data_IF_215891579739
#
_entry.id   IF_215891579739
#
_cell.length_a   1.000
_cell.length_b   1.000
_cell.length_c   1.000
_cell.angle_alpha   90.00
_cell.angle_beta   90.00
_cell.angle_gamma   90.00
#
_symmetry.space_group_name_H-M   'P 1'
#
loop_
_entity.id
_entity.type
_entity.pdbx_description
1 polymer ?
#
# COMPACT_ATOMS: atom_id res chain seq x y z
N UNK A 1 -31.31 0.84 4.75
CA UNK A 1 -31.22 0.97 2.76
C UNK A 1 -30.17 2.21 2.56
N UNK A 2 -29.10 2.00 3.19
CA UNK A 2 -27.78 2.77 2.37
C UNK A 2 -27.18 2.78 1.01
N UNK A 3 -27.73 3.99 0.50
CA UNK A 3 -27.76 4.44 -0.68
C UNK A 3 -25.72 4.24 -0.87
N UNK A 4 -25.99 3.34 -1.95
CA UNK A 4 -24.58 3.03 -2.70
C UNK A 4 -23.39 4.01 -3.35
N UNK A 5 -23.72 5.25 -2.91
CA UNK A 5 -23.52 6.82 -3.70
C UNK A 5 -22.00 6.19 -4.23
N UNK A 6 -22.25 6.15 -5.39
CA UNK A 6 -21.30 6.26 -6.52
C UNK A 6 -20.15 7.80 -7.09
N UNK A 7 -19.51 7.84 -6.46
CA UNK A 7 -19.16 8.78 -7.44
C UNK A 7 -17.81 8.57 -8.76
N UNK A 8 -18.41 9.04 -9.88
CA UNK A 8 -17.51 9.00 -10.83
C UNK A 8 -16.32 10.09 -11.14
N UNK A 9 -14.87 9.84 -11.29
CA UNK A 9 -13.77 10.46 -11.07
C UNK A 9 -13.02 10.05 -12.69
N UNK A 10 -12.62 11.34 -13.26
CA UNK A 10 -12.14 11.17 -14.79
C UNK A 10 -10.58 11.58 -14.64
N UNK A 11 -10.01 10.95 -14.73
CA UNK A 11 -8.35 11.58 -14.71
C UNK A 11 -7.71 10.94 -16.57
N UNK A 12 -6.98 11.64 -16.62
CA UNK A 12 -6.05 11.43 -17.97
C UNK A 12 -4.49 10.29 -17.59
N UNK A 13 -4.87 9.04 -18.58
CA UNK A 13 -3.85 8.59 -18.77
C UNK A 13 -2.87 8.45 -19.59
N UNK A 14 -1.78 8.05 -18.92
CA UNK A 14 -0.81 7.90 -20.13
C UNK A 14 -0.87 6.42 -21.09
N UNK A 15 -0.83 6.54 -22.02
CA UNK A 15 -1.72 5.49 -23.20
C UNK A 15 -0.61 4.26 -22.78
N UNK A 16 0.33 3.94 -22.65
CA UNK A 16 1.31 2.78 -22.06
C UNK A 16 0.42 2.10 -21.04
N UNK A 17 -0.28 2.94 -20.11
CA UNK A 17 -0.54 2.56 -18.96
C UNK A 17 -1.93 2.06 -19.23
N UNK A 18 -2.25 2.66 -20.09
CA UNK A 18 -4.11 2.54 -20.53
C UNK A 18 -3.90 1.01 -21.21
N UNK A 19 -2.75 0.58 -21.94
CA UNK A 19 -2.67 -0.65 -22.69
C UNK A 19 -2.61 -1.99 -21.87
N UNK A 20 -1.52 -1.35 -20.56
CA UNK A 20 -1.61 -2.18 -19.63
C UNK A 20 -2.58 -2.43 -18.77
N UNK A 21 -3.61 -1.68 -18.24
CA UNK A 21 -4.96 -2.30 -17.98
C UNK A 21 -5.63 -3.33 -18.87
N UNK A 22 -6.10 -2.65 -20.50
CA UNK A 22 -6.80 -3.45 -21.12
C UNK A 22 -5.85 -5.09 -21.46
N UNK A 23 -4.30 -4.81 -21.13
CA UNK A 23 -4.14 -6.41 -21.25
C UNK A 23 -4.32 -7.31 -20.07
N UNK A 24 -4.28 -6.65 -19.08
CA UNK A 24 -4.78 -7.60 -17.47
C UNK A 24 -5.99 -7.40 -17.53
N UNK A 25 -6.91 -6.89 -18.18
CA UNK A 25 -8.35 -6.58 -17.98
C UNK A 25 -8.77 -7.94 -18.76
N UNK A 26 -8.12 -8.23 -20.28
CA UNK A 26 -8.21 -9.53 -20.41
C UNK A 26 -8.20 -10.96 -20.32
N UNK A 27 -6.52 -10.87 -19.87
CA UNK A 27 -5.45 -12.01 -18.86
C UNK A 27 -6.64 -12.05 -18.03
N UNK A 28 -7.48 -11.83 -17.26
CA UNK A 28 -8.06 -12.39 -16.18
C UNK A 28 -9.92 -12.13 -16.30
N UNK A 29 -10.08 -11.97 -17.46
CA UNK A 29 -11.04 -12.12 -18.02
C UNK A 29 -12.54 -11.03 -17.02
N UNK A 30 -11.82 -9.49 -17.02
CA UNK A 30 -12.65 -8.89 -16.26
C UNK A 30 -12.70 -7.39 -17.23
N UNK A 31 -13.52 -6.73 -16.61
CA UNK A 31 -13.78 -5.16 -17.34
C UNK A 31 -12.34 -4.20 -16.86
N UNK A 32 -12.03 -2.98 -17.60
CA UNK A 32 -11.16 -2.27 -17.26
C UNK A 32 -11.43 -1.69 -16.09
N UNK A 33 -12.73 -1.14 -15.89
CA UNK A 33 -13.28 -0.29 -14.63
C UNK A 33 -12.63 -1.59 -13.39
N UNK A 34 -12.96 -2.69 -13.31
CA UNK A 34 -12.56 -3.44 -11.93
C UNK A 34 -11.28 -3.30 -12.07
N UNK A 35 -10.55 -3.68 -12.63
CA UNK A 35 -9.11 -3.68 -12.82
C UNK A 35 -8.75 -2.18 -12.31
N UNK A 36 -9.33 -1.16 -12.98
CA UNK A 36 -8.84 0.42 -12.41
C UNK A 36 -9.25 0.33 -10.45
N UNK A 37 -10.53 -0.16 -10.30
CA UNK A 37 -10.93 -0.37 -8.75
C UNK A 37 -9.65 -0.98 -7.93
N UNK A 38 -9.31 -2.26 -8.50
CA UNK A 38 -8.62 -2.85 -7.39
C UNK A 38 -7.64 -2.18 -7.61
N UNK A 39 -6.55 -1.81 -8.65
CA UNK A 39 -5.80 -1.18 -8.57
C UNK A 39 -5.85 0.40 -7.92
N UNK A 40 -6.67 1.03 -7.53
CA UNK A 40 -6.57 2.23 -6.68
C UNK A 40 -6.77 1.40 -5.16
N UNK A 41 -7.41 0.70 -5.29
CA UNK A 41 -8.03 -0.04 -3.75
C UNK A 41 -6.60 -0.32 -2.79
N UNK A 42 -6.06 -1.28 -3.92
CA UNK A 42 -4.83 -1.68 -3.29
C UNK A 42 -3.35 -0.68 -3.29
N UNK A 43 -3.70 -0.10 -3.92
CA UNK A 43 -2.78 1.70 -3.81
C UNK A 43 -3.11 1.85 -2.65
N UNK A 44 -4.26 2.33 -1.98
CA UNK A 44 -4.64 3.07 -1.07
C UNK A 44 -4.79 2.72 0.28
N UNK A 45 -4.83 0.89 0.37
CA UNK A 45 -4.62 0.48 1.45
C UNK A 45 -3.10 0.44 1.58
N UNK A 46 -2.22 0.11 0.42
CA UNK A 46 -0.90 0.17 1.05
C UNK A 46 -0.30 1.34 1.35
N UNK A 47 -1.04 2.53 1.18
CA UNK A 47 0.03 4.41 1.73
C UNK A 47 -0.88 3.95 2.71
N UNK A 48 -2.13 3.85 3.15
CA UNK A 48 -2.54 3.68 4.68
C UNK A 48 -1.86 2.82 5.54
N UNK A 49 -1.76 1.70 5.57
CA UNK A 49 -0.73 0.79 6.12
C UNK A 49 0.91 1.13 6.09
N UNK A 50 1.43 1.76 5.21
CA UNK A 50 2.60 2.39 5.49
C UNK A 50 2.56 4.05 6.37
N UNK A 51 1.51 4.54 6.06
CA UNK A 51 1.08 5.51 6.94
C UNK A 51 1.00 5.24 8.59
N UNK A 52 0.33 4.70 8.55
CA UNK A 52 -0.01 3.86 10.38
C UNK A 52 0.62 3.21 11.19
N UNK A 53 2.44 2.41 9.69
CA UNK A 53 3.39 1.79 10.44
C UNK A 53 4.18 2.82 11.04
N UNK A 54 4.18 4.13 10.41
CA UNK A 54 5.09 4.94 10.48
C UNK A 54 4.67 5.76 11.80
N UNK A 55 3.37 5.86 11.77
CA UNK A 55 2.58 6.24 13.43
C UNK A 55 3.25 5.65 13.82
N UNK A 56 2.51 4.67 14.13
CA UNK A 56 2.76 3.50 15.15
C UNK A 56 4.57 3.47 15.90
N UNK A 57 5.67 3.66 15.03
CA UNK A 57 7.04 3.92 15.24
C UNK A 57 6.89 5.01 16.16
N UNK A 58 6.88 6.11 15.56
CA UNK A 58 6.75 7.39 16.05
C UNK A 58 5.75 7.28 17.67
N UNK A 59 4.65 6.90 17.84
CA UNK A 59 3.94 6.68 18.79
C UNK A 59 4.91 5.79 20.05
N UNK A 60 5.75 4.92 19.29
CA UNK A 60 6.70 3.96 20.15
C UNK A 60 7.45 4.77 20.67
N UNK A 61 8.26 5.24 20.23
CA UNK A 61 9.28 6.29 20.65
C UNK A 61 8.71 7.51 21.30
N UNK A 62 7.81 7.96 21.49
CA UNK A 62 7.27 8.92 22.64
C UNK A 62 6.67 8.03 23.94
N UNK A 63 6.16 7.07 23.58
CA UNK A 63 6.02 6.60 24.66
C UNK A 63 7.28 5.27 25.23
N UNK A 64 8.45 5.59 24.66
CA UNK A 64 9.48 5.34 25.39
C UNK A 64 9.73 3.94 24.91
N UNK A 65 9.41 2.91 24.50
CA UNK A 65 9.10 1.89 24.08
C UNK A 65 10.60 1.59 22.76
N UNK A 66 11.27 2.24 23.38
CA UNK A 66 13.29 1.68 22.47
C UNK A 66 13.83 1.22 23.44
N UNK A 67 14.66 0.50 22.51
CA UNK A 67 15.88 -0.12 22.70
C UNK A 67 17.16 0.22 22.79
N UNK A 68 17.97 0.20 23.77
CA UNK A 68 19.44 0.53 23.98
C UNK A 68 20.37 0.39 22.58
N UNK A 69 21.43 1.07 22.16
CA UNK A 69 22.15 0.95 21.15
C UNK A 69 22.47 -0.22 21.10
N UNK A 70 22.86 -1.06 22.48
CA UNK A 70 23.71 -2.07 22.71
C UNK A 70 22.97 -3.32 22.36
N UNK A 71 21.65 -3.27 22.98
CA UNK A 71 20.80 -4.41 22.38
C UNK A 71 20.61 -4.29 21.04
N UNK A 72 20.66 -3.41 20.16
CA UNK A 72 20.06 -3.05 18.48
C UNK A 72 21.38 -3.69 17.97
N UNK A 73 22.45 -3.52 18.62
CA UNK A 73 23.69 -3.61 18.00
C UNK A 73 24.15 -5.64 17.90
N UNK A 74 23.53 -5.67 19.26
CA UNK A 74 23.52 -7.53 18.98
C UNK A 74 22.89 -7.89 18.07
N UNK A 75 21.46 -7.32 18.09
CA UNK A 75 20.12 -7.85 17.49
C UNK A 75 20.98 -7.89 15.95
N UNK A 76 21.60 -6.73 15.39
CA UNK A 76 22.25 -6.84 14.17
C UNK A 76 23.22 -7.42 13.89
N UNK A 77 24.24 -7.81 15.03
CA UNK A 77 25.25 -8.75 14.68
C UNK A 77 24.24 -10.28 14.59
N UNK A 78 23.59 -10.44 15.24
CA UNK A 78 23.36 -12.29 14.84
C UNK A 78 22.14 -12.28 13.75
N UNK A 79 21.76 -11.12 12.96
CA UNK A 79 21.14 -11.05 11.56
C UNK A 79 22.22 -11.33 10.74
N UNK A 80 23.53 -10.99 10.65
CA UNK A 80 24.44 -10.76 9.97
C UNK A 80 24.71 -12.52 9.68
N UNK A 81 24.78 -13.62 10.47
CA UNK A 81 25.43 -14.96 11.34
C UNK A 81 24.27 -15.51 9.94
N UNK A 82 23.29 -15.63 9.39
CA UNK A 82 22.73 -16.67 8.09
C UNK A 82 23.46 -16.04 7.02
#
# INVERSE_FOLDING_TARGET
>A
MGSSTKQTISAQIPVELATAVEQLALELDRSKSWIIKEALTAMLAERERRHQSIQAGLDDVTEGKVISHAEMMNFASQLKKE
#
